data_IF_377219865198
#
_entry.id   IF_377219865198
#
_cell.length_a   1.000
_cell.length_b   1.000
_cell.length_c   1.000
_cell.angle_alpha   90.00
_cell.angle_beta   90.00
_cell.angle_gamma   90.00
#
_symmetry.space_group_name_H-M   'P 1'
#
loop_
_entity.id
_entity.type
_entity.pdbx_description
1 polymer ?
#
# COMPACT_ATOMS: atom_id res chain seq x y z
N UNK A 1 -33.17 32.48 23.71
CA UNK A 1 -31.86 32.13 22.58
C UNK A 1 -31.47 33.12 21.51
N UNK A 2 -30.17 33.37 21.54
CA UNK A 2 -30.23 34.35 20.08
C UNK A 2 -30.72 33.55 18.49
N UNK A 3 -31.49 34.35 17.57
CA UNK A 3 -31.68 33.85 16.41
C UNK A 3 -30.33 33.67 15.51
N UNK A 4 -28.99 33.74 15.81
CA UNK A 4 -28.08 33.61 14.97
C UNK A 4 -27.96 31.91 15.55
N UNK A 5 -27.90 31.61 17.12
CA UNK A 5 -27.42 30.34 17.33
C UNK A 5 -28.57 29.02 17.09
N UNK A 6 -29.84 29.72 17.12
CA UNK A 6 -30.96 29.08 16.50
C UNK A 6 -30.95 28.74 14.90
N UNK A 7 -29.95 29.39 14.37
CA UNK A 7 -29.91 29.22 12.76
C UNK A 7 -28.53 28.21 12.23
N UNK A 8 -27.44 28.55 13.26
CA UNK A 8 -26.28 27.48 13.30
C UNK A 8 -26.75 26.34 13.46
N UNK A 9 -27.70 25.85 14.90
CA UNK A 9 -27.81 24.78 15.05
C UNK A 9 -29.04 24.17 14.13
N UNK A 10 -29.85 24.63 13.47
CA UNK A 10 -30.77 24.16 12.72
C UNK A 10 -30.24 23.66 11.12
N UNK A 11 -29.26 24.55 10.84
CA UNK A 11 -28.79 24.51 9.07
C UNK A 11 -27.56 24.73 9.23
N UNK A 12 -26.24 25.12 9.75
CA UNK A 12 -24.94 25.48 9.91
C UNK A 12 -24.67 23.81 10.34
N UNK A 13 -24.73 23.37 11.46
CA UNK A 13 -24.51 22.09 12.05
C UNK A 13 -25.01 21.03 10.97
N UNK A 14 -25.91 20.48 10.85
CA UNK A 14 -26.13 19.53 9.15
C UNK A 14 -25.14 19.84 8.42
N UNK A 15 -25.32 20.70 7.73
CA UNK A 15 -24.51 20.81 6.20
C UNK A 15 -23.23 20.88 6.71
N UNK A 16 -22.66 21.51 8.03
CA UNK A 16 -21.42 20.79 7.69
C UNK A 16 -21.05 19.02 8.00
N UNK A 17 -22.34 18.52 8.89
CA UNK A 17 -22.21 17.12 9.25
C UNK A 17 -22.60 16.08 7.85
N UNK A 18 -22.90 16.71 6.70
CA UNK A 18 -23.05 16.16 5.79
C UNK A 18 -21.79 16.30 4.98
N UNK A 19 -21.08 17.28 4.63
CA UNK A 19 -19.92 17.65 4.29
C UNK A 19 -18.92 16.87 5.23
N UNK A 20 -18.63 16.82 6.28
CA UNK A 20 -17.56 15.90 7.14
C UNK A 20 -17.64 14.71 6.45
N UNK A 21 -19.13 13.81 6.86
CA UNK A 21 -19.56 12.31 6.10
C UNK A 21 -19.16 12.26 4.81
N UNK A 22 -19.22 13.47 3.73
CA UNK A 22 -19.28 12.67 2.04
C UNK A 22 -17.80 13.18 2.12
N UNK A 23 -16.99 13.71 2.60
CA UNK A 23 -15.55 14.06 2.97
C UNK A 23 -14.76 12.74 3.28
N UNK A 24 -14.92 12.27 4.70
CA UNK A 24 -14.46 10.78 5.38
C UNK A 24 -14.87 9.83 4.42
N UNK A 25 -16.07 9.60 3.67
CA UNK A 25 -16.27 8.35 2.36
C UNK A 25 -15.45 8.56 1.37
N UNK A 26 -15.35 9.62 0.88
CA UNK A 26 -14.29 10.02 -0.41
C UNK A 26 -13.48 9.49 -0.02
N UNK A 27 -12.37 10.21 1.38
CA UNK A 27 -11.17 9.64 1.53
C UNK A 27 -10.78 8.10 2.11
N UNK A 28 -11.90 7.67 2.01
CA UNK A 28 -11.79 6.16 2.91
C UNK A 28 -12.00 5.13 1.52
N UNK A 29 -12.75 5.51 0.15
CA UNK A 29 -12.98 5.26 -1.30
C UNK A 29 -11.45 5.38 -1.44
N UNK A 30 -10.82 6.58 -1.38
CA UNK A 30 -9.98 6.53 -2.56
C UNK A 30 -9.02 5.99 -1.84
N UNK A 31 -9.12 5.63 -0.43
CA UNK A 31 -7.49 4.38 0.00
C UNK A 31 -7.18 3.31 -0.16
N UNK A 32 -9.00 2.61 -0.74
CA UNK A 32 -9.05 1.15 -1.02
C UNK A 32 -8.15 1.30 -2.29
N UNK A 33 -7.82 1.13 -3.29
CA UNK A 33 -6.85 1.04 -4.46
C UNK A 33 -5.54 0.83 -3.42
N UNK A 34 -4.75 1.84 -3.15
CA UNK A 34 -3.62 1.36 -2.22
C UNK A 34 -3.90 0.53 -1.53
N UNK A 35 -4.33 0.22 -0.13
CA UNK A 35 -4.68 -1.66 0.63
C UNK A 35 -4.68 -2.38 -0.41
N UNK A 36 -5.48 -2.35 -1.80
CA UNK A 36 -5.41 -3.29 -2.43
C UNK A 36 -3.80 -3.97 -3.01
N UNK A 37 -3.27 -2.80 -3.76
CA UNK A 37 -1.90 -2.25 -4.03
C UNK A 37 -0.96 -3.01 -2.86
N UNK A 38 -1.07 -2.86 -1.82
CA UNK A 38 -0.62 -2.91 -0.32
C UNK A 38 -0.21 -4.64 -0.60
N UNK A 39 -1.37 -4.61 -0.53
CA UNK A 39 -1.68 -6.61 -0.13
C UNK A 39 -1.55 -7.52 -1.03
N UNK A 40 -1.60 -7.00 -2.30
CA UNK A 40 -1.18 -7.66 -3.87
C UNK A 40 0.79 -7.80 -3.69
N UNK A 41 0.84 -6.46 -3.15
CA UNK A 41 2.67 -6.20 -2.95
C UNK A 41 3.02 -7.58 -1.69
N UNK A 42 2.29 -7.30 -0.85
CA UNK A 42 2.74 -8.28 -0.08
C UNK A 42 2.54 -9.53 0.24
N UNK A 43 1.65 -9.78 -0.30
CA UNK A 43 1.32 -11.70 -1.24
C UNK A 43 2.49 -11.82 -2.01
N UNK A 44 2.45 -10.98 -3.17
CA UNK A 44 3.82 -11.15 -4.41
C UNK A 44 5.46 -11.47 -3.28
N UNK A 45 5.49 -10.75 -2.15
CA UNK A 45 6.83 -10.51 -1.60
C UNK A 45 6.68 -12.04 -0.76
N UNK A 46 5.95 -12.10 0.14
CA UNK A 46 6.21 -13.25 0.67
C UNK A 46 6.29 -15.15 0.35
N UNK A 47 5.05 -14.85 -0.88
CA UNK A 47 5.08 -15.93 -2.31
C UNK A 47 7.12 -16.29 -2.83
N UNK A 48 7.18 -14.60 -3.21
CA UNK A 48 8.77 -14.73 -3.59
C UNK A 48 9.95 -15.24 -2.91
N UNK A 49 9.69 -14.87 -1.13
CA UNK A 49 10.63 -15.39 -0.86
C UNK A 49 10.42 -17.20 -0.66
N UNK A 50 9.18 -17.00 -0.47
CA UNK A 50 9.22 -19.15 -0.11
C UNK A 50 9.84 -19.78 -1.69
N UNK A 51 9.64 -19.30 -2.42
CA UNK A 51 9.83 -19.57 -3.52
C UNK A 51 11.46 -19.48 -3.69
N UNK A 52 12.28 -18.81 -3.13
CA UNK A 52 13.68 -18.24 -3.53
C UNK A 52 14.42 -19.09 -2.32
N UNK A 53 13.78 -19.63 -0.73
CA UNK A 53 14.25 -20.35 -0.19
C UNK A 53 13.75 -21.67 -0.52
N UNK A 54 13.21 -21.95 -1.62
CA UNK A 54 12.92 -23.21 -2.20
C UNK A 54 13.53 -24.08 -3.22
N UNK A 55 14.17 -22.58 -3.81
CA UNK A 55 14.78 -22.74 -5.07
C UNK A 55 16.28 -22.15 -5.39
N UNK A 56 16.67 -21.49 -4.07
CA UNK A 56 18.07 -20.77 -4.00
C UNK A 56 18.27 -20.99 -2.75
N UNK A 57 18.74 -22.21 -2.28
CA UNK A 57 18.91 -22.30 -0.81
C UNK A 57 21.13 -22.06 -0.98
N UNK A 58 21.59 -21.45 -1.97
CA UNK A 58 22.87 -21.04 -1.74
C UNK A 58 22.93 -19.23 -1.76
N UNK A 59 21.54 -18.88 -1.78
CA UNK A 59 21.54 -17.39 -1.48
C UNK A 59 21.47 -16.70 -0.10
N UNK A 60 21.88 -16.18 0.15
CA UNK A 60 22.08 -15.13 1.44
C UNK A 60 20.26 -14.88 1.80
N UNK A 61 20.06 -14.67 3.05
CA UNK A 61 18.49 -14.02 3.35
C UNK A 61 18.37 -12.50 2.77
N UNK A 62 19.56 -12.12 2.43
CA UNK A 62 19.44 -10.62 2.16
C UNK A 62 19.19 -10.34 1.05
N UNK A 63 19.89 -11.46 -0.03
CA UNK A 63 19.95 -11.52 -1.29
C UNK A 63 18.26 -12.12 -1.87
N UNK A 64 17.82 -12.89 -1.16
CA UNK A 64 16.23 -13.65 -1.53
C UNK A 64 15.21 -11.87 -0.95
N UNK A 65 15.77 -11.79 0.13
CA UNK A 65 14.68 -9.89 0.13
C UNK A 65 14.64 -8.71 -0.83
N UNK A 66 16.08 -8.44 -0.90
CA UNK A 66 16.06 -7.70 -2.04
C UNK A 66 15.87 -8.18 -3.66
N UNK A 67 15.75 -9.47 -3.96
CA UNK A 67 15.36 -10.05 -4.90
C UNK A 67 13.41 -10.05 -5.03
N UNK A 68 12.86 -10.56 -3.72
CA UNK A 68 11.89 -10.16 -4.15
C UNK A 68 11.06 -8.85 -4.21
N UNK A 69 11.98 -8.03 -3.51
CA UNK A 69 11.46 -6.74 -3.49
C UNK A 69 11.58 -6.35 -4.46
N UNK A 70 12.35 -6.55 -5.34
CA UNK A 70 13.10 -5.50 -6.91
C UNK A 70 11.98 -6.45 -7.69
N UNK A 71 11.68 -7.25 -7.56
CA UNK A 71 10.61 -8.79 -8.10
C UNK A 71 8.92 -7.91 -8.87
N UNK A 72 8.50 -8.18 -7.20
CA UNK A 72 7.53 -6.99 -6.54
C UNK A 72 7.00 -5.82 -6.89
N UNK A 73 8.33 -5.22 -7.28
CA UNK A 73 8.33 -3.70 -8.07
C UNK A 73 8.03 -3.85 -9.67
N UNK A 74 8.48 -4.88 -10.30
CA UNK A 74 8.06 -4.99 -11.33
C UNK A 74 9.36 -4.69 -12.17
N UNK A 75 10.55 -4.79 -11.25
CA UNK A 75 12.00 -5.28 -11.49
C UNK A 75 12.39 -6.62 -12.15
N UNK A 76 13.16 -6.59 -13.26
CA UNK A 76 14.18 -8.06 -13.45
C UNK A 76 14.83 -8.26 -12.31
N UNK A 77 15.07 -9.74 -12.13
CA UNK A 77 15.84 -10.22 -10.99
C UNK A 77 17.14 -9.82 -11.32
N UNK A 78 17.74 -9.36 -10.62
CA UNK A 78 19.28 -9.07 -10.82
C UNK A 78 20.43 -9.33 -9.63
N UNK A 79 21.24 -9.88 -9.80
CA UNK A 79 22.25 -10.19 -8.92
C UNK A 79 22.86 -8.94 -7.74
N UNK A 80 22.38 -8.66 -6.62
CA UNK A 80 23.78 -7.78 -6.19
C UNK A 80 25.02 -7.89 -5.76
N UNK A 81 25.60 -6.77 -6.36
CA UNK A 81 27.26 -6.93 -6.63
C UNK A 81 27.38 -6.04 -7.72
N UNK A 82 28.85 -5.73 -8.03
CA UNK A 82 29.68 -5.11 -9.10
C UNK A 82 29.38 -6.12 -10.16
N UNK A 83 28.28 -5.23 -10.93
CA UNK A 83 28.22 -5.78 -12.50
C UNK A 83 26.27 -6.08 -12.30
N UNK A 84 25.94 -5.72 -13.62
CA UNK A 84 24.63 -6.28 -13.44
C UNK A 84 24.79 -7.77 -14.16
N UNK A 85 24.07 -8.68 -13.46
CA UNK A 85 23.84 -10.02 -13.61
C UNK A 85 22.54 -10.71 -13.46
N UNK A 86 22.08 -11.29 -14.69
CA UNK A 86 20.28 -11.31 -14.45
C UNK A 86 21.05 -13.04 -13.72
N UNK A 87 19.56 -12.82 -12.51
CA UNK A 87 19.91 -14.12 -11.55
C UNK A 87 19.05 -15.28 -12.91
N UNK A 88 20.03 -16.30 -12.93
CA UNK A 88 19.89 -18.25 -13.58
C UNK A 88 18.35 -18.23 -13.35
#
# INVERSE_FOLDING_TARGET
>A
MSKARDMINAHLMPVLGIIATASAVSIAVSLRPIAEQSARWNTCYLDSIRWYQANKPDWTVQDQEVFASNFCNGGIPVKPGPGFQKAP
#
